data_IF_687244300672
#
_entry.id   IF_687244300672
#
_cell.length_a   1.000
_cell.length_b   1.000
_cell.length_c   1.000
_cell.angle_alpha   90.00
_cell.angle_beta   90.00
_cell.angle_gamma   90.00
#
_symmetry.space_group_name_H-M   'P 1'
#
loop_
_entity.id
_entity.type
_entity.pdbx_description
1 polymer ?
#
# COMPACT_ATOMS: atom_id res chain seq x y z
N UNK A 1 18.80 -18.89 14.69
CA UNK A 1 18.25 -17.49 14.53
C UNK A 1 18.44 -17.15 12.98
N UNK A 2 16.95 -16.54 12.85
CA UNK A 2 16.79 -16.78 10.89
C UNK A 2 17.98 -15.66 10.37
N UNK A 3 18.39 -16.20 9.31
CA UNK A 3 18.79 -14.75 8.42
C UNK A 3 18.21 -14.13 7.84
N UNK A 4 18.73 -12.75 7.52
CA UNK A 4 17.55 -11.26 6.74
C UNK A 4 17.24 -12.26 5.47
N UNK A 5 17.77 -13.07 5.15
CA UNK A 5 17.38 -13.57 3.56
C UNK A 5 16.14 -14.40 3.96
N UNK A 6 16.07 -15.44 4.95
CA UNK A 6 14.68 -15.92 5.71
C UNK A 6 13.82 -15.59 5.77
N UNK A 7 14.13 -13.97 6.32
CA UNK A 7 12.59 -13.40 7.11
C UNK A 7 12.17 -12.51 5.20
N UNK A 8 12.87 -12.06 4.66
CA UNK A 8 12.52 -11.75 3.48
C UNK A 8 11.87 -12.58 2.70
N UNK A 9 12.49 -14.14 2.46
CA UNK A 9 11.63 -15.20 1.58
C UNK A 9 10.15 -15.32 2.41
N UNK A 10 10.03 -15.11 3.84
CA UNK A 10 8.51 -15.24 4.54
C UNK A 10 7.47 -14.58 4.18
N UNK A 11 8.46 -12.85 4.03
CA UNK A 11 7.36 -11.89 4.13
C UNK A 11 6.75 -12.64 2.43
N UNK A 12 7.84 -12.40 0.91
CA UNK A 12 7.43 -12.90 -0.08
C UNK A 12 6.66 -14.21 0.17
N UNK A 13 6.26 -14.97 0.80
CA UNK A 13 6.10 -15.95 0.64
C UNK A 13 4.49 -15.66 1.06
N UNK A 14 4.17 -15.08 2.62
CA UNK A 14 2.77 -14.76 2.94
C UNK A 14 2.25 -13.43 1.38
N UNK A 15 2.90 -12.51 1.20
CA UNK A 15 2.50 -11.32 0.13
C UNK A 15 1.92 -12.28 -0.79
N UNK A 16 2.64 -13.07 -2.05
CA UNK A 16 2.24 -14.13 -2.17
C UNK A 16 0.84 -14.54 -2.38
N UNK A 17 0.84 -14.81 -1.18
CA UNK A 17 -0.47 -15.80 -0.39
C UNK A 17 -1.83 -15.55 -0.67
N UNK A 18 -1.40 -14.04 -0.05
CA UNK A 18 -2.22 -12.80 0.28
C UNK A 18 -2.60 -12.64 -1.49
N UNK A 19 -1.90 -12.44 -2.02
CA UNK A 19 -2.07 -11.63 -3.55
C UNK A 19 -2.77 -12.91 -4.47
N UNK A 20 -2.77 -14.08 -4.27
CA UNK A 20 -3.29 -15.07 -4.97
C UNK A 20 -4.49 -15.67 -4.17
N UNK A 21 -5.51 -14.84 -3.38
CA UNK A 21 -6.87 -15.21 -2.87
C UNK A 21 -7.75 -14.46 -3.81
N UNK A 22 -8.61 -15.13 -4.02
CA UNK A 22 -9.56 -14.70 -5.08
C UNK A 22 -10.53 -12.82 -4.53
N UNK A 23 -10.08 -12.02 -5.24
CA UNK A 23 -10.29 -10.76 -4.69
C UNK A 23 -11.64 -10.94 -4.40
N UNK A 24 -11.31 -9.64 -3.44
CA UNK A 24 -13.15 -9.57 -2.39
C UNK A 24 -12.71 -8.65 -1.76
N UNK A 25 -13.96 -8.04 -0.98
CA UNK A 25 -13.68 -7.01 -0.03
C UNK A 25 -12.63 -7.47 1.71
N UNK A 26 -12.98 -9.19 1.80
CA UNK A 26 -12.24 -10.23 2.74
C UNK A 26 -10.99 -10.32 2.39
N UNK A 27 -10.52 -10.27 1.05
CA UNK A 27 -8.96 -10.61 0.96
C UNK A 27 -8.39 -9.12 0.87
N UNK A 28 -9.08 -8.06 0.36
CA UNK A 28 -8.46 -6.94 0.61
C UNK A 28 -8.34 -6.66 2.10
N UNK A 29 -8.78 -6.73 2.86
CA UNK A 29 -8.91 -5.96 4.42
C UNK A 29 -8.25 -7.02 4.61
N UNK A 30 -7.83 -8.20 4.92
CA UNK A 30 -6.37 -9.34 5.54
C UNK A 30 -5.48 -9.07 4.66
N UNK A 31 -5.24 -8.36 3.43
CA UNK A 31 -4.06 -7.55 3.06
C UNK A 31 -3.79 -6.67 3.63
N UNK A 32 -4.90 -5.39 4.45
CA UNK A 32 -4.69 -4.36 4.47
C UNK A 32 -4.35 -4.48 6.25
N UNK A 33 -4.64 -5.27 6.92
CA UNK A 33 -4.40 -5.81 8.17
C UNK A 33 -3.02 -6.79 8.46
N UNK A 34 -2.53 -7.30 7.42
CA UNK A 34 -1.29 -7.69 7.49
C UNK A 34 -0.06 -6.61 6.61
N UNK A 35 -0.51 -5.96 5.86
CA UNK A 35 0.48 -4.94 5.84
C UNK A 35 1.01 -3.90 6.61
N UNK A 36 -0.29 -3.51 7.73
CA UNK A 36 -0.77 -2.45 8.71
C UNK A 36 0.45 -2.98 9.94
N UNK A 37 0.60 -4.40 9.92
CA UNK A 37 1.33 -4.84 10.96
C UNK A 37 2.84 -5.45 10.57
N UNK A 38 3.11 -5.40 8.88
CA UNK A 38 4.51 -5.79 8.50
C UNK A 38 5.07 -4.85 7.99
N UNK A 39 4.48 -3.40 8.04
CA UNK A 39 5.13 -2.03 7.98
C UNK A 39 5.41 -1.41 9.91
N UNK A 40 4.93 -2.31 10.31
CA UNK A 40 4.91 -1.00 11.93
C UNK A 40 6.82 -1.49 12.30
N UNK A 41 7.54 -2.11 11.95
CA UNK A 41 8.28 -1.99 12.48
C UNK A 41 9.41 -2.60 11.42
N UNK A 42 9.58 -2.13 10.35
CA UNK A 42 10.14 -2.22 9.31
C UNK A 42 11.00 -1.10 8.93
N UNK A 43 12.41 -1.44 8.51
CA UNK A 43 13.02 0.13 7.56
C UNK A 43 12.11 0.27 6.80
N UNK A 44 12.84 1.87 6.12
CA UNK A 44 12.23 2.42 4.76
C UNK A 44 11.86 1.94 3.82
N UNK A 45 13.52 0.47 3.26
CA UNK A 45 13.69 0.08 2.48
C UNK A 45 12.86 -1.27 2.10
N UNK A 46 12.15 -1.43 3.38
CA UNK A 46 11.17 -3.04 3.21
C UNK A 46 10.74 -3.49 2.07
N UNK A 47 10.69 -4.86 2.15
CA UNK A 47 9.89 -5.12 1.37
C UNK A 47 8.19 -4.68 1.56
N UNK A 48 8.10 -4.73 2.72
CA UNK A 48 6.54 -4.63 3.08
C UNK A 48 6.21 -3.21 2.62
N UNK A 49 6.56 -2.32 3.18
CA UNK A 49 6.55 -0.81 2.48
C UNK A 49 6.47 -0.85 0.69
N UNK A 50 7.73 -1.48 0.62
CA UNK A 50 7.25 -1.35 -1.14
C UNK A 50 6.30 -1.68 -1.65
N UNK A 51 5.65 -2.98 -1.37
CA UNK A 51 3.79 -3.54 -1.90
C UNK A 51 3.36 -2.71 -1.45
N UNK A 52 2.82 -2.05 0.14
CA UNK A 52 2.46 -1.20 0.27
C UNK A 52 2.33 0.26 -0.81
N UNK A 53 3.16 0.97 -0.80
CA UNK A 53 3.48 1.81 -1.23
C UNK A 53 3.32 1.91 -3.43
N UNK A 54 3.69 0.51 -3.59
CA UNK A 54 3.43 0.02 -4.94
C UNK A 54 1.77 0.10 -5.38
N UNK A 55 1.27 -0.84 -4.32
CA UNK A 55 -0.20 -0.79 -3.77
C UNK A 55 -0.83 0.22 -4.33
N UNK A 56 -0.79 1.29 -3.66
CA UNK A 56 -1.29 2.54 -3.16
C UNK A 56 -1.03 3.04 -4.99
N UNK A 57 0.06 3.24 -5.81
CA UNK A 57 0.44 3.63 -6.70
C UNK A 57 -0.69 3.38 -7.84
N UNK A 58 -0.31 1.85 -8.06
CA UNK A 58 -1.54 0.87 -9.01
C UNK A 58 -2.61 1.53 -8.67
N UNK A 59 -3.50 1.04 -7.64
CA UNK A 59 -5.13 1.96 -7.07
C UNK A 59 -5.22 2.86 -7.23
N UNK A 60 -4.37 4.22 -6.95
CA UNK A 60 -4.43 5.41 -7.04
C UNK A 60 -4.60 5.57 -8.49
N UNK A 61 -3.72 5.21 -9.21
CA UNK A 61 -4.10 5.64 -10.71
C UNK A 61 -4.99 5.06 -11.29
N UNK A 62 -5.81 4.01 -10.64
CA UNK A 62 -7.36 3.71 -11.35
C UNK A 62 -8.17 4.49 -10.78
N UNK A 63 -8.21 4.98 -9.66
CA UNK A 63 -8.62 6.55 -8.91
C UNK A 63 -9.01 7.53 -9.78
N UNK A 64 -7.48 8.07 -9.77
CA UNK A 64 -7.56 9.29 -10.65
C UNK A 64 -8.15 9.33 -12.04
N UNK A 65 -8.34 8.30 -13.09
CA UNK A 65 -8.68 7.76 -13.81
C UNK A 65 -10.21 7.41 -13.91
N UNK A 66 -10.59 7.04 -13.00
CA UNK A 66 -12.52 6.92 -12.42
C UNK A 66 -12.93 8.29 -11.99
N UNK A 67 -12.20 9.54 -10.73
CA UNK A 67 -12.78 10.65 -10.64
C UNK A 67 -12.48 11.68 -11.50
N UNK A 68 -11.88 11.44 -12.22
CA UNK A 68 -11.27 12.52 -13.52
C UNK A 68 -10.56 13.61 -12.87
N UNK A 69 -9.61 13.09 -11.95
CA UNK A 69 -9.06 14.63 -11.06
C UNK A 69 -8.15 14.70 -11.93
N UNK A 70 -7.85 16.16 -11.70
CA UNK A 70 -6.84 17.17 -12.70
C UNK A 70 -5.35 16.75 -12.20
N UNK A 71 -4.32 16.76 -13.15
CA UNK A 71 -2.92 16.86 -12.82
C UNK A 71 -2.42 17.30 -11.63
N UNK A 72 -3.06 18.64 -11.38
CA UNK A 72 -2.32 19.15 -9.97
C UNK A 72 -3.31 18.41 -8.69
N UNK A 73 -4.24 17.78 -8.61
CA UNK A 73 -4.89 17.43 -7.91
C UNK A 73 -3.29 16.60 -6.47
N UNK A 74 -4.17 17.12 -5.16
CA UNK A 74 -2.80 16.36 -4.10
C UNK A 74 -2.85 14.87 -4.23
N UNK A 75 -3.95 14.22 -4.35
CA UNK A 75 -3.72 12.42 -5.12
C UNK A 75 -2.93 12.27 -6.38
N UNK A 76 -2.38 13.30 -7.32
CA UNK A 76 -1.60 13.07 -8.39
C UNK A 76 -0.29 13.28 -7.39
N UNK A 77 0.27 14.26 -6.64
CA UNK A 77 1.57 14.22 -6.16
C UNK A 77 1.53 13.18 -4.99
N UNK A 78 0.84 13.07 -4.58
CA UNK A 78 1.15 11.65 -3.47
C UNK A 78 1.49 10.58 -4.23
N UNK A 79 0.84 10.31 -4.98
CA UNK A 79 1.82 9.26 -6.76
C UNK A 79 2.65 9.58 -7.05
N UNK A 80 2.91 10.33 -7.95
CA UNK A 80 4.04 10.67 -8.20
C UNK A 80 5.66 10.62 -6.91
N UNK A 81 4.59 11.12 -5.62
CA UNK A 81 5.89 11.13 -4.40
C UNK A 81 5.95 9.42 -4.71
N UNK A 82 4.91 8.64 -4.52
CA UNK A 82 5.59 7.22 -3.88
C UNK A 82 6.58 6.62 -5.52
N UNK A 83 5.99 6.99 -6.45
CA UNK A 83 6.93 6.61 -7.56
C UNK A 83 8.16 6.48 -7.30
N UNK A 84 8.49 8.10 -6.86
CA UNK A 84 9.90 8.48 -6.54
C UNK A 84 10.58 7.84 -5.47
N UNK A 85 9.72 7.25 -4.74
CA UNK A 85 9.97 6.35 -3.35
C UNK A 85 10.20 5.05 -3.69
N UNK A 86 9.22 4.79 -4.40
CA UNK A 86 9.61 3.25 -5.03
C UNK A 86 10.47 2.42 -5.84
N UNK A 87 10.88 3.73 -6.64
CA UNK A 87 12.35 3.74 -7.07
C UNK A 87 13.59 3.85 -7.04
N UNK A 88 13.47 4.90 -5.60
CA UNK A 88 14.89 5.19 -4.83
C UNK A 88 14.32 5.21 -3.23
N UNK A 89 14.35 4.17 -2.66
CA UNK A 89 13.60 3.96 -1.15
C UNK A 89 14.90 4.66 -0.31
N UNK A 90 14.50 6.20 -0.70
CA UNK A 90 16.05 6.70 0.59
C UNK A 90 14.92 7.38 1.88
N UNK A 91 15.30 7.80 2.34
CA UNK A 91 14.66 9.00 3.71
C UNK A 91 13.73 10.00 3.28
N UNK A 92 15.15 10.84 2.26
CA UNK A 92 14.74 11.76 1.80
C UNK A 92 13.35 11.15 1.23
N UNK A 93 13.51 10.49 0.14
CA UNK A 93 12.23 10.05 -0.75
C UNK A 93 10.65 10.02 0.30
N UNK A 94 11.03 9.52 1.54
CA UNK A 94 9.95 8.72 1.87
C UNK A 94 9.63 10.19 2.40
N UNK A 95 10.49 10.85 2.83
CA UNK A 95 9.40 12.30 3.88
C UNK A 95 8.75 12.79 2.67
N UNK A 96 9.22 13.15 1.74
CA UNK A 96 8.70 13.58 0.72
C UNK A 96 7.19 13.42 -0.25
N UNK A 97 7.09 11.41 -0.01
CA UNK A 97 5.87 10.76 0.20
C UNK A 97 4.90 10.97 1.30
N UNK A 98 5.67 11.39 2.78
CA UNK A 98 5.01 11.10 3.43
C UNK A 98 4.15 12.50 3.77
N UNK A 99 4.75 13.19 3.21
CA UNK A 99 4.45 14.80 3.31
C UNK A 99 3.17 15.22 2.10
N UNK A 100 3.51 14.79 1.15
CA UNK A 100 2.35 14.13 0.36
C UNK A 100 1.45 13.68 0.06
N UNK A 101 1.69 12.32 1.10
CA UNK A 101 0.05 12.07 1.76
C UNK A 101 -0.70 12.94 2.51
N UNK A 102 -0.04 13.43 3.41
CA UNK A 102 -0.40 14.17 4.52
C UNK A 102 -1.60 15.14 3.91
N UNK A 103 -0.74 15.76 2.72
CA UNK A 103 -1.58 17.04 1.90
C UNK A 103 -2.87 16.15 1.48
N UNK A 104 -2.88 15.04 1.14
CA UNK A 104 -3.83 14.42 0.48
C UNK A 104 -4.99 13.41 1.19
N UNK A 105 -4.66 13.20 2.74
CA UNK A 105 -5.57 12.28 3.56
C UNK A 105 -7.07 12.39 2.99
N UNK A 106 -7.08 10.64 2.91
CA UNK A 106 -6.36 10.16 3.75
C UNK A 106 -5.82 9.46 2.63
N UNK A 107 -5.50 10.31 1.23
CA UNK A 107 -4.81 9.08 0.41
C UNK A 107 -3.25 8.25 1.08
N UNK A 108 -2.57 7.53 0.89
CA UNK A 108 -1.15 6.97 1.27
C UNK A 108 -1.05 7.21 2.40
N UNK A 109 0.53 6.90 2.65
CA UNK A 109 1.28 6.87 3.82
C UNK A 109 1.61 8.43 4.53
N UNK A 110 0.43 8.78 5.34
CA UNK A 110 0.85 10.10 5.98
C UNK A 110 0.46 10.17 7.55
N UNK A 111 0.36 11.53 7.64
CA UNK A 111 -0.08 12.27 8.61
C UNK A 111 -1.71 11.92 8.94
N UNK A 112 -2.56 11.72 9.52
CA UNK A 112 -3.85 11.42 9.73
C UNK A 112 -4.56 9.87 10.37
N UNK A 113 -5.53 9.76 11.10
CA UNK A 113 -5.81 8.37 11.54
C UNK A 113 -6.87 7.86 10.66
N UNK A 114 -6.80 7.16 9.67
CA UNK A 114 -7.52 6.36 8.83
C UNK A 114 -7.89 4.62 9.11
N UNK A 115 -8.39 4.53 10.35
CA UNK A 115 -8.20 2.99 10.51
C UNK A 115 -9.84 2.45 9.91
N UNK A 116 -9.75 1.25 9.49
CA UNK A 116 -10.64 0.63 8.61
C UNK A 116 -11.80 -0.28 9.59
N UNK A 117 -12.69 0.43 9.87
CA UNK A 117 -13.80 -0.01 10.50
C UNK A 117 -14.06 -1.45 10.62
N UNK A 118 -14.26 -2.19 9.54
CA UNK A 118 -14.25 -3.52 9.33
C UNK A 118 -13.50 -4.16 9.73
N UNK A 119 -12.36 -3.91 10.43
CA UNK A 119 -10.90 -4.25 10.90
C UNK A 119 -11.71 -4.69 12.43
N UNK A 120 -12.41 -3.69 12.82
CA UNK A 120 -13.03 -4.45 14.45
C UNK A 120 -11.97 -3.20 15.48
N UNK A 121 -11.26 -2.26 15.15
CA UNK A 121 -10.68 -1.20 15.41
C UNK A 121 -11.46 -0.24 15.90
N UNK A 122 -11.21 0.54 16.67
CA UNK A 122 -11.52 1.85 17.09
C UNK A 122 -10.56 3.47 17.03
N UNK A 123 -9.27 2.94 16.54
CA UNK A 123 -8.61 4.21 16.64
C UNK A 123 -6.84 3.24 15.87
N UNK A 124 -6.00 3.88 16.09
CA UNK A 124 -4.68 4.15 15.14
C UNK A 124 -4.01 2.82 15.59
N UNK A 125 -4.47 1.75 16.14
CA UNK A 125 -3.94 -0.08 16.63
C UNK A 125 -3.06 -0.53 16.00
N UNK A 126 -2.33 -1.17 16.05
CA UNK A 126 -1.90 -2.46 14.98
C UNK A 126 -2.62 -2.61 14.72
N UNK A 127 -2.92 -3.48 12.91
CA UNK A 127 -3.70 -4.13 12.00
C UNK A 127 -4.77 -3.17 11.84
N UNK A 128 -4.73 -1.83 12.30
CA UNK A 128 -5.93 -1.22 12.04
C UNK A 128 -5.95 -0.37 10.25
N UNK A 129 -4.48 -0.03 9.92
CA UNK A 129 -4.18 0.13 8.40
C UNK A 129 -4.26 1.73 8.59
N UNK A 130 -4.46 1.70 9.98
CA UNK A 130 -3.80 3.62 10.10
C UNK A 130 -2.11 4.06 10.25
N UNK A 131 -1.46 3.07 11.03
CA UNK A 131 0.05 3.39 11.56
C UNK A 131 0.61 3.38 10.03
N UNK A 132 0.70 2.49 9.53
CA UNK A 132 0.91 2.18 7.52
C UNK A 132 0.62 3.06 6.64
N UNK A 133 -1.16 3.43 7.04
CA UNK A 133 -1.73 3.88 6.04
C UNK A 133 -2.32 3.16 4.95
N UNK A 134 -1.66 1.67 4.88
CA UNK A 134 -2.64 0.65 4.26
C UNK A 134 -4.10 0.87 4.36
N UNK A 135 -4.20 1.56 5.41
CA UNK A 135 -6.10 1.88 5.04
C UNK A 135 -6.89 2.76 4.03
N UNK A 136 -5.38 3.28 3.44
CA UNK A 136 -5.94 3.71 2.11
C UNK A 136 -6.43 3.33 0.32
N UNK A 137 -6.21 1.37 1.21
CA UNK A 137 -6.36 0.71 0.11
C UNK A 137 -8.21 0.73 0.49
N UNK A 138 -8.72 0.52 1.52
CA UNK A 138 -9.77 0.65 1.52
C UNK A 138 -10.85 1.74 1.26
N UNK A 139 -10.13 2.93 1.44
CA UNK A 139 -10.72 4.01 0.85
C UNK A 139 -10.61 4.53 -0.71
N UNK A 140 -10.13 3.77 -1.02
CA UNK A 140 -9.51 3.72 -2.77
C UNK A 140 -10.66 2.85 -3.28
N UNK A 141 -11.04 1.42 -2.50
CA UNK A 141 -11.96 0.38 -3.04
C UNK A 141 -13.40 0.92 -2.54
N UNK A 142 -13.83 1.77 -1.83
CA UNK A 142 -14.87 2.71 -2.09
C UNK A 142 -15.32 2.74 -3.36
N UNK A 143 -14.50 3.66 -3.93
CA UNK A 143 -14.64 4.38 -5.53
C UNK A 143 -14.40 3.30 -6.40
N UNK A 144 -13.44 2.34 -6.81
CA UNK A 144 -13.28 1.56 -7.40
C UNK A 144 -13.30 0.05 -7.58
N UNK A 145 -14.21 -0.48 -6.37
CA UNK A 145 -14.25 -1.53 -5.95
C UNK A 145 -13.00 -2.11 -5.33
N UNK A 146 -13.50 -2.87 -4.03
CA UNK A 146 -12.17 -4.33 -3.40
C UNK A 146 -11.68 -5.02 -4.68
N UNK A 147 -12.26 -5.61 -4.92
CA UNK A 147 -12.01 -6.74 -6.43
C UNK A 147 -10.88 -5.92 -6.97
N UNK A 148 -11.43 -4.80 -7.87
CA UNK A 148 -10.17 -4.09 -8.69
C UNK A 148 -9.33 -3.56 -7.90
N UNK A 149 -9.74 -3.52 -6.74
CA UNK A 149 -7.87 -2.92 -5.74
C UNK A 149 -6.69 -3.80 -5.80
N UNK A 150 -7.48 -5.19 -5.35
CA UNK A 150 -6.69 -6.42 -5.04
C UNK A 150 -6.12 -6.91 -6.86
N UNK A 151 -7.04 -6.55 -7.40
CA UNK A 151 -6.89 -7.18 -9.25
C UNK A 151 -5.11 -6.37 -9.45
N UNK A 152 -5.43 -5.10 -9.26
CA UNK A 152 -4.41 -4.16 -9.51
C UNK A 152 -3.65 -4.11 -9.08
N UNK A 153 -3.07 -4.29 -7.77
CA UNK A 153 -2.03 -4.46 -6.86
C UNK A 153 -1.38 -5.82 -7.19
N UNK A 154 -2.51 -7.14 -7.49
CA UNK A 154 -1.57 -8.14 -7.49
C UNK A 154 -0.98 -8.16 -8.99
N UNK A 155 -1.74 -7.52 -9.92
CA UNK A 155 -0.97 -7.24 -11.42
C UNK A 155 0.45 -5.99 -11.55
N UNK A 156 0.67 -5.37 -10.53
CA UNK A 156 1.47 -4.54 -10.00
C UNK A 156 2.76 -5.56 -9.08
N UNK A 157 2.12 -5.78 -8.28
CA UNK A 157 3.53 -6.70 -6.74
C UNK A 157 3.84 -8.39 -7.34
N UNK A 158 2.90 -9.01 -8.32
CA UNK A 158 3.18 -10.53 -8.34
C UNK A 158 4.56 -10.52 -9.18
N UNK A 159 4.83 -9.53 -10.50
CA UNK A 159 5.85 -10.07 -10.98
C UNK A 159 7.03 -9.58 -10.41
N UNK A 160 7.13 -8.15 -9.53
CA UNK A 160 7.82 -8.39 -8.75
C UNK A 160 8.77 -9.20 -7.87
N UNK A 161 7.33 -9.64 -6.68
CA UNK A 161 7.95 -10.73 -5.68
C UNK A 161 8.55 -12.17 -6.76
N UNK A 162 7.78 -11.93 -8.00
CA UNK A 162 8.61 -13.00 -8.41
C UNK A 162 10.07 -13.28 -9.20
N UNK A 163 10.77 -11.95 -9.33
CA UNK A 163 12.13 -11.89 -9.80
C UNK A 163 11.39 -10.86 -10.96
N UNK A 164 10.22 -11.20 -12.02
CA UNK A 164 9.65 -11.18 -13.62
C UNK A 164 10.54 -9.82 -13.17
N UNK A 165 11.08 -9.35 -14.00
CA UNK A 165 11.67 -8.21 -14.62
C UNK A 165 10.87 -7.19 -15.67
N UNK A 166 10.07 -5.96 -14.88
CA UNK A 166 9.27 -4.81 -16.25
C UNK A 166 10.37 -4.61 -17.01
N UNK A 167 9.77 -5.30 -18.24
CA UNK A 167 10.38 -4.78 -19.69
C UNK A 167 9.86 -3.47 -20.28
#
# INVERSE_FOLDING_TARGET
>A
MQTSQDVENNIKQIALEKLSLVPSQESLLDLIHWLDLACSDESLDSLPRQILTRGVIASGKELMKKRAYPSNHPVAKTIQAAEAYSLAPTEAAFDYYFHSATNSYPFGTGEGCYAVKELGYAGCEPGSGCKSGSGTLDQIAYEVGAEEVMRLIAKEIVPLLKGESEH
#
